data_IF_955739240916
#
_entry.id   IF_955739240916
#
_cell.length_a   1.000
_cell.length_b   1.000
_cell.length_c   1.000
_cell.angle_alpha   90.00
_cell.angle_beta   90.00
_cell.angle_gamma   90.00
#
_symmetry.space_group_name_H-M   'P 1'
#
loop_
_entity.id
_entity.type
_entity.pdbx_description
1 polymer ?
#
# COMPACT_ATOMS: atom_id res chain seq x y z
N UNK A 1 -20.73 -15.33 16.93
CA UNK A 1 -21.12 -14.13 16.35
C UNK A 1 -20.18 -13.49 15.90
N UNK A 2 -19.80 -12.44 15.05
CA UNK A 2 -18.98 -11.64 14.16
C UNK A 2 -17.65 -12.62 13.17
N UNK A 3 -18.77 -12.81 12.38
CA UNK A 3 -17.61 -13.69 10.92
C UNK A 3 -18.31 -12.98 9.59
N UNK A 4 -17.99 -11.49 9.44
CA UNK A 4 -18.98 -10.89 8.46
C UNK A 4 -17.79 -9.24 8.01
N UNK A 5 -16.81 -9.59 8.52
CA UNK A 5 -16.32 -7.77 8.72
C UNK A 5 -14.79 -7.84 8.03
N UNK A 6 -14.08 -9.50 8.33
CA UNK A 6 -12.95 -9.71 7.83
C UNK A 6 -12.50 -10.05 6.64
N UNK A 7 -13.55 -10.78 5.39
CA UNK A 7 -12.93 -11.47 4.57
C UNK A 7 -12.68 -10.54 3.34
N UNK A 8 -12.98 -9.20 3.16
CA UNK A 8 -13.01 -8.59 2.13
C UNK A 8 -11.57 -8.21 1.95
N UNK A 9 -10.47 -7.92 2.74
CA UNK A 9 -9.30 -7.59 2.36
C UNK A 9 -8.38 -8.52 2.82
N UNK A 10 -8.85 -9.93 2.91
CA UNK A 10 -7.98 -10.76 3.26
C UNK A 10 -7.25 -11.41 2.20
N UNK A 11 -8.08 -12.09 1.13
CA UNK A 11 -7.28 -12.14 -0.06
C UNK A 11 -6.28 -11.04 -0.81
N UNK A 12 -7.05 -9.96 -0.90
CA UNK A 12 -5.84 -8.63 -1.40
C UNK A 12 -5.01 -8.19 -0.50
N UNK A 13 -4.48 -8.79 0.58
CA UNK A 13 -3.32 -8.65 1.54
C UNK A 13 -2.10 -9.85 0.85
N UNK A 14 -2.85 -10.94 0.53
CA UNK A 14 -1.81 -11.90 -0.13
C UNK A 14 -0.96 -11.25 -1.36
N UNK A 15 -1.67 -10.19 -1.98
CA UNK A 15 -1.36 -9.71 -2.93
C UNK A 15 -0.74 -8.32 -3.34
N UNK A 16 0.18 -8.22 -2.27
CA UNK A 16 0.49 -6.47 -2.27
C UNK A 16 1.37 -6.47 -2.93
N UNK A 17 2.84 -7.86 -2.78
CA UNK A 17 3.71 -7.50 -3.45
C UNK A 17 3.37 -7.53 -4.92
N UNK A 18 2.12 -7.54 -5.59
CA UNK A 18 1.78 -7.55 -7.25
C UNK A 18 1.29 -6.45 -7.45
N UNK A 19 0.48 -5.48 -6.54
CA UNK A 19 -0.07 -4.62 -6.85
C UNK A 19 0.70 -3.15 -6.01
N UNK A 20 1.66 -3.22 -5.12
CA UNK A 20 2.15 -1.66 -5.22
C UNK A 20 3.23 -1.39 -5.76
N UNK A 21 4.21 -2.28 -6.33
CA UNK A 21 6.01 -1.33 -7.32
C UNK A 21 5.00 -0.26 -8.35
N UNK A 22 5.27 1.06 -8.41
CA UNK A 22 4.96 1.95 -9.40
C UNK A 22 4.76 1.49 -10.94
N UNK A 23 5.69 0.65 -11.23
CA UNK A 23 5.67 -0.18 -12.57
C UNK A 23 5.68 -1.92 -12.33
N UNK A 24 4.77 -2.52 -11.77
CA UNK A 24 4.84 -4.28 -11.71
C UNK A 24 5.52 -4.98 -12.39
N UNK A 25 5.57 -4.35 -13.87
CA UNK A 25 6.18 -5.14 -15.09
C UNK A 25 7.61 -5.20 -14.84
N UNK A 26 8.31 -3.84 -14.45
CA UNK A 26 9.35 -3.96 -14.50
C UNK A 26 10.22 -4.22 -13.16
N UNK A 27 9.35 -3.32 -12.05
CA UNK A 27 9.43 -3.01 -10.67
C UNK A 27 9.27 -4.79 -9.61
N UNK A 28 9.65 -4.44 -8.64
CA UNK A 28 9.76 -5.71 -7.24
C UNK A 28 9.53 -4.78 -6.07
N UNK A 29 9.34 -5.31 -4.95
CA UNK A 29 9.47 -5.10 -3.86
C UNK A 29 10.64 -5.62 -3.48
N UNK A 30 11.62 -4.51 -2.85
CA UNK A 30 12.75 -5.19 -2.01
C UNK A 30 13.14 -4.87 -0.70
N UNK A 31 13.36 -6.06 0.82
CA UNK A 31 13.62 -7.05 -0.29
C UNK A 31 12.28 -8.18 -0.07
N UNK A 32 12.34 -9.02 -1.29
CA UNK A 32 11.21 -9.84 -1.99
C UNK A 32 10.36 -9.92 -1.14
N UNK A 33 9.03 -9.86 -0.79
CA UNK A 33 7.70 -10.79 0.20
C UNK A 33 7.72 -11.81 -0.21
N UNK A 34 8.12 -12.77 0.42
CA UNK A 34 7.56 -14.56 0.09
C UNK A 34 6.39 -15.05 0.50
N UNK A 35 5.81 -15.01 -0.82
CA UNK A 35 4.21 -14.92 -1.17
C UNK A 35 4.12 -16.70 -1.35
N UNK A 36 4.13 -17.84 0.16
CA UNK A 36 4.32 -19.00 0.11
C UNK A 36 4.09 -19.44 1.66
N UNK A 37 4.53 -19.61 2.62
CA UNK A 37 4.09 -19.70 3.61
C UNK A 37 2.77 -19.23 4.03
N UNK A 38 1.68 -19.37 4.84
CA UNK A 38 0.28 -19.69 5.54
C UNK A 38 0.55 -18.41 6.31
N UNK A 39 2.34 -18.06 7.14
CA UNK A 39 2.47 -17.49 7.94
C UNK A 39 3.48 -16.06 7.85
N UNK A 40 4.39 -16.48 6.61
CA UNK A 40 4.67 -15.02 6.67
C UNK A 40 4.95 -13.76 6.29
N UNK A 41 4.04 -13.34 7.43
CA UNK A 41 3.25 -11.51 6.69
C UNK A 41 4.43 -11.02 7.59
N UNK A 42 5.59 -11.40 8.33
CA UNK A 42 6.71 -10.48 9.01
C UNK A 42 7.25 -9.77 8.05
N UNK A 43 7.05 -9.38 6.90
CA UNK A 43 7.61 -8.64 6.29
C UNK A 43 6.83 -7.57 5.42
N UNK A 44 5.73 -7.23 6.05
CA UNK A 44 4.75 -6.69 5.22
C UNK A 44 4.44 -4.93 6.19
N UNK A 45 3.89 -4.34 5.78
CA UNK A 45 3.62 -3.26 6.52
C UNK A 45 4.45 -1.84 7.05
N UNK A 46 4.84 -1.83 8.43
CA UNK A 46 6.23 -0.75 8.87
C UNK A 46 7.07 -1.82 8.79
N UNK A 47 7.51 -3.16 8.43
CA UNK A 47 8.78 -3.87 8.53
C UNK A 47 9.03 -3.92 7.37
N UNK A 48 8.63 -3.08 6.41
CA UNK A 48 8.85 -3.19 4.84
C UNK A 48 9.49 -1.84 4.14
N UNK A 49 10.45 -1.21 3.61
CA UNK A 49 10.83 -0.27 4.26
C UNK A 49 10.39 0.47 2.96
N UNK A 50 9.67 -0.11 1.98
CA UNK A 50 9.06 0.82 0.20
C UNK A 50 7.48 0.65 0.90
N UNK A 51 7.10 -0.22 1.86
CA UNK A 51 5.62 -0.09 2.50
C UNK A 51 5.32 0.57 3.41
N UNK A 52 6.24 1.08 4.11
CA UNK A 52 6.33 2.10 5.02
C UNK A 52 5.93 3.37 4.64
N UNK A 53 6.84 3.53 3.77
CA UNK A 53 6.60 5.09 2.83
C UNK A 53 4.97 5.04 2.63
N UNK A 54 4.50 4.45 2.06
CA UNK A 54 3.00 4.37 1.33
C UNK A 54 2.00 4.24 2.45
N UNK A 55 2.49 3.44 3.78
CA UNK A 55 1.70 4.08 5.19
C UNK A 55 2.00 5.22 5.58
N UNK A 56 2.89 5.96 5.46
CA UNK A 56 3.68 7.40 6.54
C UNK A 56 2.79 7.80 5.77
N UNK A 57 2.44 9.17 7.06
CA UNK A 57 1.44 10.05 6.53
C UNK A 57 2.22 10.73 5.71
N UNK A 58 1.30 11.28 4.74
CA UNK A 58 1.65 11.92 3.56
C UNK A 58 2.41 13.48 3.93
N UNK A 59 2.25 13.94 4.64
CA UNK A 59 3.11 14.98 5.06
C UNK A 59 4.99 14.85 5.61
N UNK A 60 4.81 13.95 5.82
CA UNK A 60 6.35 13.37 6.13
C UNK A 60 6.74 12.35 5.34
N UNK A 61 6.28 11.96 3.97
CA UNK A 61 6.92 11.79 3.07
C UNK A 61 8.05 12.35 2.79
N UNK A 62 8.30 13.60 2.41
CA UNK A 62 9.38 14.93 1.95
C UNK A 62 10.28 14.24 3.03
N UNK A 63 9.93 14.60 4.36
CA UNK A 63 11.10 13.45 5.49
C UNK A 63 11.70 12.22 5.43
N UNK A 64 11.08 11.35 4.70
CA UNK A 64 11.37 10.14 4.31
C UNK A 64 12.23 10.16 3.24
N UNK A 65 11.79 10.86 2.29
CA UNK A 65 12.78 11.47 1.02
C UNK A 65 14.57 11.83 1.79
N UNK A 66 14.17 12.20 2.50
CA UNK A 66 15.28 13.01 2.88
C UNK A 66 16.26 12.34 4.01
N UNK A 67 15.81 11.54 4.82
CA UNK A 67 16.20 11.09 5.53
C UNK A 67 15.36 9.60 6.20
N UNK A 68 15.67 8.22 5.70
CA UNK A 68 14.86 7.61 5.55
C UNK A 68 14.93 6.58 7.14
N UNK A 69 16.25 6.76 7.24
CA UNK A 69 16.31 5.95 8.73
C UNK A 69 15.68 6.64 10.29
N UNK A 70 16.06 7.93 9.95
CA UNK A 70 15.72 8.60 10.83
C UNK A 70 14.04 8.72 11.42
N UNK A 71 13.61 8.94 9.70
CA UNK A 71 12.21 8.94 9.80
C UNK A 71 10.87 7.60 9.82
N UNK A 72 11.81 7.11 9.72
CA UNK A 72 11.68 5.26 9.95
C UNK A 72 11.57 5.34 11.16
N UNK A 73 12.34 5.33 12.33
CA UNK A 73 12.92 5.57 13.51
C UNK A 73 11.93 6.47 14.35
N UNK A 74 11.74 7.47 13.84
CA UNK A 74 10.36 8.20 14.52
C UNK A 74 9.03 7.71 13.90
N UNK A 75 8.50 6.60 13.24
CA UNK A 75 7.39 6.52 12.95
C UNK A 75 7.42 4.81 14.00
N UNK A 76 8.26 4.50 13.76
CA UNK A 76 8.31 3.18 14.41
C UNK A 76 8.20 3.33 16.31
N UNK A 77 8.95 4.26 16.91
CA UNK A 77 8.56 4.90 18.36
C UNK A 77 7.64 5.70 18.35
N UNK A 78 6.68 5.80 17.65
CA UNK A 78 5.19 6.84 17.43
C UNK A 78 5.61 8.02 17.20
N UNK A 79 6.81 8.63 17.67
CA UNK A 79 6.99 10.22 17.58
C UNK A 79 6.15 10.55 16.31
N UNK A 80 5.96 10.06 15.40
CA UNK A 80 5.27 10.18 13.91
C UNK A 80 4.05 9.44 14.20
N UNK A 81 2.82 10.01 15.21
CA UNK A 81 1.77 9.79 15.13
C UNK A 81 0.99 9.35 13.77
N UNK A 82 0.91 8.04 13.44
CA UNK A 82 -0.49 7.55 12.11
C UNK A 82 -1.64 7.39 13.08
N UNK A 83 -2.26 8.26 12.32
CA UNK A 83 -3.67 8.21 13.05
C UNK A 83 -4.87 8.40 11.72
N UNK A 84 -6.03 8.12 12.16
CA UNK A 84 -7.19 8.46 11.43
C UNK A 84 -7.32 9.57 10.41
N UNK A 85 -6.51 10.35 10.91
CA UNK A 85 -6.56 12.18 10.42
C UNK A 85 -5.98 12.31 9.97
N UNK A 86 -4.99 11.69 9.55
CA UNK A 86 -3.48 12.00 8.78
C UNK A 86 -3.51 10.78 8.01
N UNK A 87 -3.96 11.37 6.58
CA UNK A 87 -3.98 10.65 5.37
C UNK A 87 -2.30 9.83 4.95
N UNK A 88 -2.20 8.55 4.69
CA UNK A 88 -1.33 7.91 4.24
C UNK A 88 -0.44 8.35 2.87
N UNK A 89 0.50 8.16 2.58
CA UNK A 89 1.10 8.61 1.35
C UNK A 89 0.24 8.60 0.10
N UNK A 90 0.02 6.78 -0.07
CA UNK A 90 -0.53 6.21 -1.11
C UNK A 90 -1.41 6.26 -1.58
N UNK A 91 -1.77 7.71 -0.70
CA UNK A 91 -3.53 8.09 -1.28
C UNK A 91 -2.73 9.14 -2.38
N UNK A 92 -2.35 9.74 -2.26
CA UNK A 92 -1.95 11.31 -3.18
C UNK A 92 -1.38 10.74 -4.18
N UNK A 93 -1.65 11.26 -5.72
CA UNK A 93 -1.06 11.30 -7.17
C UNK A 93 0.14 11.62 -6.67
N UNK A 94 0.87 11.03 -8.05
CA UNK A 94 2.85 10.59 -7.91
C UNK A 94 3.05 9.71 -8.67
N UNK A 95 4.01 9.44 -9.12
CA UNK A 95 5.04 7.78 -9.73
C UNK A 95 5.80 8.02 -8.11
N UNK A 96 6.08 8.67 -7.22
CA UNK A 96 6.39 8.66 -6.06
C UNK A 96 5.83 8.65 -4.96
N UNK A 97 5.12 7.99 -3.96
CA UNK A 97 4.19 8.14 -2.98
C UNK A 97 4.47 9.41 -2.15
N UNK A 98 2.74 10.28 -2.46
CA UNK A 98 2.29 11.75 -2.25
C UNK A 98 3.60 13.02 -2.52
N UNK A 99 4.06 12.58 -3.99
CA UNK A 99 4.77 13.88 -4.70
C UNK A 99 3.97 14.89 -4.52
N UNK A 100 2.94 14.75 -5.19
CA UNK A 100 2.18 16.04 -5.51
C UNK A 100 1.27 16.30 -3.68
N UNK A 101 1.76 15.98 -2.87
CA UNK A 101 0.93 16.65 -1.57
C UNK A 101 1.09 17.75 -1.38
N UNK A 102 0.13 18.31 -1.29
CA UNK A 102 0.20 19.90 -1.17
C UNK A 102 -0.61 19.99 0.45
N UNK A 103 0.22 20.58 1.73
CA UNK A 103 -0.03 20.78 3.09
C UNK A 103 -1.33 21.72 3.09
N UNK A 104 -1.07 22.83 2.45
CA UNK A 104 -1.85 24.07 2.38
C UNK A 104 -3.23 23.66 1.65
N UNK A 105 -3.39 22.64 0.82
CA UNK A 105 -4.75 21.77 0.19
C UNK A 105 -4.54 20.87 -0.14
N UNK A 106 -5.36 19.73 1.07
CA UNK A 106 -5.24 18.24 1.37
C UNK A 106 -5.90 17.45 0.54
N UNK A 107 -6.57 18.24 0.08
CA UNK A 107 -7.68 17.62 -1.12
C UNK A 107 -7.21 17.24 -2.16
N UNK A 108 -6.46 18.03 -2.86
CA UNK A 108 -5.81 18.21 -3.63
C UNK A 108 -4.84 16.45 -4.39
N UNK A 109 -5.17 15.88 -5.38
CA UNK A 109 -4.24 14.87 -5.69
C UNK A 109 -4.96 13.58 -4.94
N UNK A 110 -6.01 13.66 -3.67
CA UNK A 110 -6.45 12.83 -3.08
C UNK A 110 -7.38 11.64 -3.70
N UNK A 111 -7.23 10.28 -3.22
CA UNK A 111 -7.48 9.07 -3.62
C UNK A 111 -6.56 9.09 -5.28
N UNK A 112 -6.32 9.73 -5.40
CA UNK A 112 -5.42 9.74 -6.87
C UNK A 112 -4.50 9.14 -7.28
N UNK A 113 -3.88 8.54 -5.97
CA UNK A 113 -2.32 7.85 -6.36
C UNK A 113 -3.01 6.42 -6.50
N UNK A 114 -1.79 5.77 -7.50
CA UNK A 114 -1.85 5.13 -8.49
C UNK A 114 -2.02 3.41 -7.87
N UNK A 115 -1.74 3.30 -6.29
CA UNK A 115 -2.20 2.20 -5.21
C UNK A 115 -3.84 1.97 -5.12
N UNK A 116 -4.64 2.94 -5.37
CA UNK A 116 -5.92 2.72 -4.98
C UNK A 116 -6.66 2.33 -6.28
N UNK A 117 -6.50 2.53 -7.36
CA UNK A 117 -7.34 2.15 -8.57
C UNK A 117 -6.72 0.60 -8.49
N UNK A 118 -5.53 0.52 -8.43
CA UNK A 118 -5.20 -1.32 -8.60
C UNK A 118 -5.27 -1.84 -7.75
N UNK A 119 -5.85 -1.84 -6.32
CA UNK A 119 -6.27 -2.22 -5.02
C UNK A 119 -7.88 -2.78 -5.95
N UNK A 120 -8.37 -2.19 -6.15
CA UNK A 120 -9.91 -1.58 -6.51
C UNK A 120 -9.80 -3.02 -7.67
N UNK A 121 -8.85 -3.04 -8.91
CA UNK A 121 -9.46 -3.43 -10.04
C UNK A 121 -8.60 -4.83 -9.64
N UNK A 122 -7.45 -5.23 -8.73
CA UNK A 122 -7.16 -6.37 -8.34
C UNK A 122 -8.44 -6.95 -8.41
N UNK A 123 -9.06 -6.53 -7.14
CA UNK A 123 -10.49 -7.02 -6.17
C UNK A 123 -11.48 -7.44 -7.04
N UNK A 124 -11.90 -6.53 -8.19
CA UNK A 124 -12.81 -6.51 -9.36
C UNK A 124 -12.65 -7.95 -10.09
N UNK A 125 -11.34 -8.17 -10.60
CA UNK A 125 -10.73 -9.29 -12.06
C UNK A 125 -11.05 -10.67 -11.20
N UNK A 126 -10.71 -10.42 -9.93
CA UNK A 126 -10.59 -12.20 -9.18
C UNK A 126 -12.16 -12.26 -8.93
N UNK A 127 -13.27 -11.51 -9.31
CA UNK A 127 -14.79 -12.42 -9.50
C UNK A 127 -14.93 -13.11 -10.77
N UNK A 128 -14.03 -12.74 -11.90
CA UNK A 128 -14.57 -13.25 -13.22
C UNK A 128 -14.22 -15.31 -13.47
N UNK A 129 -13.38 -15.43 -12.74
CA UNK A 129 -13.06 -17.03 -13.11
C UNK A 129 -13.72 -17.64 -12.45
N UNK A 130 -14.85 -18.14 -12.73
CA UNK A 130 -16.03 -19.35 -12.65
C UNK A 130 -17.12 -19.50 -13.55
N UNK A 131 -16.97 -19.46 -14.59
CA UNK A 131 -17.83 -20.09 -15.47
C UNK A 131 -17.57 -19.94 -17.03
N UNK A 132 -17.62 -21.11 -17.95
CA UNK A 132 -16.94 -21.12 -19.43
C UNK A 132 -15.55 -20.65 -19.61
N UNK A 133 -15.11 -21.81 -19.73
CA UNK A 133 -14.37 -22.35 -21.30
C UNK A 133 -13.90 -23.74 -21.85
N UNK A 134 -14.99 -24.49 -21.39
CA UNK A 134 -14.26 -26.01 -21.67
C UNK A 134 -15.42 -26.31 -22.63
N UNK A 135 -15.47 -25.99 -24.10
CA UNK A 135 -16.41 -26.75 -24.90
C UNK A 135 -16.58 -25.99 -26.33
N UNK A 136 -15.31 -26.27 -26.91
CA UNK A 136 -15.32 -26.41 -28.80
C UNK A 136 -14.26 -26.43 -29.49
#
# INVERSE_FOLDING_TARGET
MRSTRADDSSRLRKDIPKYVPPDPSTMSLNPPILTGSKKDHSGLGFAHPQLVLLLCPAKHAKEYYGNQDETLIKLLDGRIRVTASKLPAFMYIGFEPAEQYNPNAIHEGLLKGYYVPRAYLYRAWDGTQGSNLQDK
#
